data_IF_288510577881
#
_entry.id   IF_288510577881
#
_cell.length_a   1.000
_cell.length_b   1.000
_cell.length_c   1.000
_cell.angle_alpha   90.00
_cell.angle_beta   90.00
_cell.angle_gamma   90.00
#
_symmetry.space_group_name_H-M   'P 1'
#
loop_
_entity.id
_entity.type
_entity.pdbx_description
1 polymer ?
#
# COMPACT_ATOMS: atom_id res chain seq x y z
N UNK A 1 -6.24 20.38 -5.55
CA UNK A 1 -5.84 20.06 -4.27
C UNK A 1 -5.43 21.16 -3.45
N UNK A 2 -5.99 21.41 -2.51
CA UNK A 2 -5.61 23.03 -1.57
C UNK A 2 -5.27 22.29 -0.38
N UNK A 3 -4.81 23.24 0.56
CA UNK A 3 -3.91 23.27 2.22
C UNK A 3 -4.43 24.55 2.45
N UNK A 4 -5.00 24.63 3.25
CA UNK A 4 -5.59 25.95 4.38
C UNK A 4 -4.33 26.41 5.31
N UNK A 5 -3.29 26.70 5.19
CA UNK A 5 -2.08 26.73 6.31
C UNK A 5 -2.46 28.33 6.84
N UNK A 6 -1.99 28.00 8.18
CA UNK A 6 -1.81 29.55 9.09
C UNK A 6 -0.72 30.39 8.26
N UNK A 7 -1.31 31.92 8.19
CA UNK A 7 -0.45 32.55 7.72
C UNK A 7 1.27 32.33 7.58
N UNK A 8 1.96 32.08 7.03
CA UNK A 8 3.57 32.58 7.05
C UNK A 8 4.24 33.74 6.84
N UNK A 9 5.19 34.35 7.15
CA UNK A 9 5.83 35.51 7.08
C UNK A 9 6.09 35.79 6.01
N UNK A 10 5.40 34.56 4.65
CA UNK A 10 6.09 34.84 3.08
C UNK A 10 5.42 36.05 2.42
N UNK A 11 4.10 36.62 2.63
CA UNK A 11 3.09 37.32 2.31
C UNK A 11 2.33 36.47 1.75
N UNK A 12 1.19 36.93 0.65
CA UNK A 12 0.42 36.22 0.07
C UNK A 12 0.60 35.96 -0.90
N UNK A 13 0.15 34.37 -1.79
CA UNK A 13 0.76 33.82 -2.58
C UNK A 13 1.71 32.74 -2.48
N UNK A 14 3.05 33.54 -1.47
CA UNK A 14 4.04 32.20 -1.09
C UNK A 14 3.72 31.11 0.28
N UNK A 15 3.99 30.01 -0.49
CA UNK A 15 3.75 29.18 0.19
C UNK A 15 5.23 28.48 1.08
N UNK A 16 5.97 28.38 2.35
CA UNK A 16 6.64 27.98 2.70
C UNK A 16 7.89 26.57 1.66
N UNK A 17 8.65 26.22 1.33
CA UNK A 17 8.86 24.81 0.37
C UNK A 17 8.61 23.54 0.54
N UNK A 18 8.42 23.53 2.17
CA UNK A 18 8.23 22.22 2.82
C UNK A 18 6.99 22.03 2.94
N UNK A 19 5.90 23.14 3.31
CA UNK A 19 4.35 22.73 2.83
C UNK A 19 4.14 22.69 1.03
N UNK A 20 4.69 22.88 0.21
CA UNK A 20 4.67 22.73 -0.95
C UNK A 20 5.07 21.02 -1.34
N UNK A 21 6.10 20.77 -1.01
CA UNK A 21 6.17 18.78 -0.89
C UNK A 21 5.34 18.04 -0.50
N UNK A 22 5.19 18.76 1.01
CA UNK A 22 4.04 17.99 1.55
C UNK A 22 2.79 17.68 0.98
N UNK A 23 2.07 18.71 0.06
CA UNK A 23 1.10 19.10 -0.44
C UNK A 23 1.13 18.13 -1.83
N UNK A 24 2.37 18.07 -2.69
CA UNK A 24 2.95 17.25 -3.65
C UNK A 24 2.94 15.80 -2.98
N UNK A 25 3.32 15.67 -2.11
CA UNK A 25 3.46 14.08 -1.59
C UNK A 25 1.91 13.45 -1.27
N UNK A 26 0.92 14.47 -0.87
CA UNK A 26 -0.18 14.27 -0.13
C UNK A 26 -0.94 13.68 -1.86
N UNK A 27 -0.94 14.72 -2.84
CA UNK A 27 -1.54 14.47 -3.77
C UNK A 27 -1.18 12.87 -4.50
N UNK A 28 0.02 13.20 -4.95
CA UNK A 28 0.93 11.67 -4.92
C UNK A 28 0.48 10.38 -4.46
N UNK A 29 0.42 10.18 -3.14
CA UNK A 29 -0.05 9.31 -2.23
C UNK A 29 -1.95 8.97 -2.46
N UNK A 30 -2.60 10.32 -2.41
CA UNK A 30 -3.78 10.29 -3.08
C UNK A 30 -4.09 9.21 -4.46
N UNK A 31 -3.85 9.78 -5.11
CA UNK A 31 -3.72 9.33 -6.70
C UNK A 31 -3.06 7.75 -6.79
N UNK A 32 -2.00 7.16 -6.10
CA UNK A 32 -1.88 6.23 -6.13
C UNK A 32 -2.88 5.23 -5.12
N UNK A 33 -3.55 6.10 -4.65
CA UNK A 33 -4.72 5.04 -3.70
C UNK A 33 -5.82 4.66 -3.99
N UNK A 34 -6.36 5.84 -5.51
CA UNK A 34 -7.21 5.71 -5.99
C UNK A 34 -6.79 4.77 -7.34
N UNK A 35 -5.67 4.77 -7.76
CA UNK A 35 -4.97 3.80 -8.90
C UNK A 35 -5.20 2.74 -8.53
N UNK A 36 -4.58 1.81 -7.10
CA UNK A 36 -4.82 1.09 -6.42
C UNK A 36 -6.23 0.59 -6.19
N UNK A 37 -7.17 1.27 -5.87
CA UNK A 37 -8.71 0.82 -5.93
C UNK A 37 -9.09 0.64 -7.01
N UNK A 38 -8.78 1.20 -8.23
CA UNK A 38 -8.68 0.50 -9.53
C UNK A 38 -8.75 -1.26 -9.74
N UNK A 39 -7.65 -1.19 -9.12
CA UNK A 39 -7.23 -2.83 -9.08
C UNK A 39 -7.89 -3.72 -8.94
N UNK A 40 -7.96 -3.34 -7.55
CA UNK A 40 -8.62 -4.34 -6.80
C UNK A 40 -9.52 -3.58 -5.82
N UNK A 41 -11.28 -4.29 -5.05
CA UNK A 41 -11.53 -3.81 -3.76
C UNK A 41 -11.00 -4.42 -2.30
N UNK A 42 -10.22 -3.49 -2.12
CA UNK A 42 -9.75 -4.13 -0.61
C UNK A 42 -9.53 -2.22 0.27
N UNK A 43 -9.45 -3.17 1.70
CA UNK A 43 -9.69 -1.80 2.72
C UNK A 43 -7.94 -1.47 2.20
N UNK A 44 -6.99 -2.37 2.27
CA UNK A 44 -5.61 -2.14 2.39
C UNK A 44 -5.21 -3.11 1.28
N UNK A 45 -3.93 -1.97 0.33
CA UNK A 45 -3.38 -2.50 -0.48
C UNK A 45 -2.05 -3.28 -0.48
N UNK A 46 -1.32 -2.56 0.66
CA UNK A 46 -0.05 -2.79 0.86
C UNK A 46 0.75 -2.62 -0.22
N UNK A 47 1.77 -3.75 -0.85
CA UNK A 47 2.42 -3.89 -2.19
C UNK A 47 1.72 -4.28 -3.55
N UNK A 48 0.48 -4.80 -3.19
CA UNK A 48 -0.21 -5.62 -4.07
C UNK A 48 -0.84 -4.07 -5.15
N UNK A 49 -0.32 -5.14 -6.41
CA UNK A 49 -0.30 -3.87 -7.55
C UNK A 49 0.02 -2.41 -7.65
N UNK A 50 1.05 -2.32 -6.67
CA UNK A 50 1.89 -0.93 -7.14
C UNK A 50 2.35 -0.80 -7.90
N UNK A 51 3.43 -1.46 -8.73
CA UNK A 51 3.98 -1.06 -10.04
C UNK A 51 2.63 -1.00 -10.72
N UNK A 52 1.57 -1.66 -10.93
CA UNK A 52 0.37 -1.29 -11.89
C UNK A 52 -0.34 0.03 -11.80
N UNK A 53 -0.13 0.09 -10.48
CA UNK A 53 -1.35 1.62 -10.10
C UNK A 53 0.14 2.42 -9.97
N UNK A 54 1.32 2.30 -10.14
CA UNK A 54 2.16 3.30 -10.40
C UNK A 54 2.61 3.83 -11.65
N UNK A 55 2.44 3.07 -12.71
CA UNK A 55 2.31 2.94 -14.10
C UNK A 55 1.30 3.77 -14.44
N UNK A 56 -0.06 3.50 -13.93
CA UNK A 56 -1.28 4.62 -14.30
C UNK A 56 -0.79 6.52 -14.23
N UNK A 57 0.02 6.27 -13.20
CA UNK A 57 0.38 7.76 -12.86
C UNK A 57 1.26 8.23 -13.97
N UNK A 58 2.34 7.69 -14.72
CA UNK A 58 3.33 8.08 -15.79
C UNK A 58 3.08 9.19 -16.89
N UNK A 59 1.65 8.96 -16.72
CA UNK A 59 1.17 10.28 -18.14
C UNK A 59 0.10 11.16 -17.74
N UNK A 60 0.53 11.35 -15.96
CA UNK A 60 -0.16 12.36 -15.32
C UNK A 60 0.66 13.81 -15.08
N UNK A 61 0.17 14.82 -15.38
CA UNK A 61 0.89 16.28 -15.34
C UNK A 61 0.72 16.78 -13.91
N UNK A 62 1.06 17.55 -13.58
CA UNK A 62 0.99 18.39 -12.09
C UNK A 62 1.42 19.79 -12.47
N UNK A 63 0.79 20.60 -12.34
CA UNK A 63 0.65 21.97 -12.16
C UNK A 63 0.47 23.04 -10.84
N UNK A 64 0.62 23.92 -10.37
CA UNK A 64 0.95 24.69 -9.16
C UNK A 64 -0.03 25.35 -9.69
N UNK A 65 -1.18 25.72 -8.49
CA UNK A 65 -1.78 27.15 -8.72
C UNK A 65 -0.72 28.35 -8.22
N UNK A 66 -1.21 29.44 -9.28
CA UNK A 66 -0.35 31.09 -9.34
C UNK A 66 -0.66 31.57 -7.71
N UNK A 67 -1.29 31.16 -7.04
CA UNK A 67 -1.76 31.86 -5.62
C UNK A 67 -0.90 30.24 -4.49
N UNK A 68 -0.17 29.71 -5.02
CA UNK A 68 0.76 29.38 -4.38
C UNK A 68 0.29 28.14 -3.66
N UNK A 69 -0.99 28.10 -3.11
CA UNK A 69 -1.76 27.62 -2.13
C UNK A 69 -2.57 25.97 -2.88
N UNK A 70 -2.86 25.68 -4.25
CA UNK A 70 -3.18 24.98 -4.66
C UNK A 70 -2.28 23.99 -5.59
N UNK A 71 -2.87 22.47 -5.74
CA UNK A 71 -2.31 21.46 -6.74
C UNK A 71 -3.02 21.14 -7.81
N UNK A 72 -2.69 21.25 -9.44
CA UNK A 72 -3.30 20.30 -9.89
C UNK A 72 -3.18 19.43 -10.69
N UNK A 73 -3.55 17.99 -10.78
CA UNK A 73 -3.40 17.08 -11.96
C UNK A 73 -4.04 16.99 -13.09
N UNK A 74 -3.58 17.06 -13.85
CA UNK A 74 -4.13 16.65 -15.23
C UNK A 74 -3.68 15.46 -15.71
N UNK A 75 -4.44 14.61 -16.02
CA UNK A 75 -5.20 12.94 -16.07
C UNK A 75 -5.63 12.96 -17.64
N UNK A 76 -4.89 12.58 -18.26
CA UNK A 76 -5.54 11.86 -19.78
C UNK A 76 -6.39 11.74 -19.49
N UNK A 77 -7.78 12.12 -20.86
CA UNK A 77 -9.24 11.67 -20.69
C UNK A 77 -9.79 10.45 -20.72
N UNK A 78 -9.22 9.37 -21.86
CA UNK A 78 -9.49 8.16 -22.13
C UNK A 78 -8.55 7.14 -20.81
N UNK A 79 -7.39 7.19 -21.38
CA UNK A 79 -6.89 6.00 -19.66
C UNK A 79 -6.86 6.60 -18.76
N UNK A 80 -7.23 7.56 -17.82
CA UNK A 80 -7.27 7.95 -16.95
C UNK A 80 -8.58 8.39 -16.31
N UNK A 81 -9.70 8.44 -17.10
CA UNK A 81 -11.31 8.73 -16.48
C UNK A 81 -11.52 7.36 -15.54
N UNK A 82 -10.90 6.12 -15.67
CA UNK A 82 -11.59 5.14 -14.01
C UNK A 82 -10.64 5.54 -12.99
N UNK A 83 -9.52 5.70 -13.47
CA UNK A 83 -8.80 7.33 -12.24
C UNK A 83 -9.38 7.83 -11.10
N UNK A 84 -9.62 8.82 -11.97
CA UNK A 84 -10.47 10.22 -12.05
C UNK A 84 -11.96 9.58 -11.37
N UNK A 85 -12.47 8.96 -11.60
CA UNK A 85 -13.68 8.27 -11.41
C UNK A 85 -13.62 7.60 -9.63
N UNK A 86 -13.19 6.84 -10.15
CA UNK A 86 -12.84 6.36 -8.35
C UNK A 86 -12.24 6.70 -7.74
N UNK A 87 -11.22 8.21 -7.77
CA UNK A 87 -10.80 9.00 -6.58
C UNK A 87 -12.25 9.78 -6.26
N UNK A 88 -12.84 10.45 -6.79
CA UNK A 88 -13.89 11.00 -7.05
C UNK A 88 -15.12 10.35 -5.47
N UNK A 89 -15.31 8.76 -5.99
CA UNK A 89 -16.10 7.59 -5.42
C UNK A 89 -15.30 7.86 -4.31
N UNK A 90 -14.42 7.42 -4.13
CA UNK A 90 -13.49 6.92 -2.38
C UNK A 90 -13.42 8.05 -1.73
N UNK A 91 -13.27 9.46 -2.32
CA UNK A 91 -13.35 11.01 -1.32
C UNK A 91 -14.53 10.86 -1.06
N UNK A 92 -15.34 11.16 -1.46
CA UNK A 92 -17.18 10.89 -1.31
C UNK A 92 -17.28 10.33 0.06
N UNK A 93 -17.38 8.72 -0.25
CA UNK A 93 -17.28 7.71 0.68
C UNK A 93 -16.78 7.88 1.71
N UNK A 94 -15.55 8.21 1.80
CA UNK A 94 -14.80 8.48 2.81
C UNK A 94 -15.19 9.87 3.76
N UNK A 95 -15.25 10.79 3.06
CA UNK A 95 -15.97 11.80 4.06
C UNK A 95 -17.38 11.73 4.22
N UNK A 96 -18.36 10.91 3.81
CA UNK A 96 -19.58 10.04 4.02
C UNK A 96 -19.51 9.35 5.62
N UNK A 97 -18.41 8.82 5.42
CA UNK A 97 -18.00 7.28 6.50
C UNK A 97 -17.48 8.42 7.73
N UNK A 98 -16.86 9.49 7.62
CA UNK A 98 -16.39 10.15 8.42
C UNK A 98 -17.51 11.04 9.35
N UNK A 99 -18.20 11.59 8.48
CA UNK A 99 -19.81 12.77 8.91
C UNK A 99 -20.96 11.39 9.65
N UNK A 100 -20.95 10.48 9.42
CA UNK A 100 -21.29 9.32 10.01
C UNK A 100 -20.87 8.75 11.09
N UNK A 101 -19.47 8.69 11.45
CA UNK A 101 -18.61 8.29 12.61
C UNK A 101 -18.97 9.20 13.51
N UNK A 102 -19.32 10.50 13.03
CA UNK A 102 -19.60 11.81 14.25
C UNK A 102 -21.02 11.65 14.68
N UNK A 103 -22.11 11.19 13.49
CA UNK A 103 -23.44 11.75 13.96
C UNK A 103 -23.57 10.49 14.78
N UNK A 104 -23.14 9.58 14.67
CA UNK A 104 -23.46 7.71 15.76
C UNK A 104 -22.75 7.23 16.04
N UNK A 105 -21.22 7.58 16.04
CA UNK A 105 -20.30 6.99 16.77
C UNK A 105 -19.61 5.60 16.33
N UNK A 106 -20.82 5.35 15.11
CA UNK A 106 -20.74 3.93 14.94
C UNK A 106 -19.41 3.96 13.23
N UNK A 107 -18.35 3.06 13.64
CA UNK A 107 -17.56 2.99 12.02
C UNK A 107 -18.41 2.24 10.98
N UNK A 108 -19.49 1.73 10.59
CA UNK A 108 -19.63 0.86 10.11
C UNK A 108 -19.20 1.10 8.35
N UNK A 109 -19.91 2.42 8.41
CA UNK A 109 -19.87 3.09 7.31
C UNK A 109 -18.80 2.88 6.37
N UNK A 110 -17.46 2.90 7.54
CA UNK A 110 -15.97 2.68 6.30
C UNK A 110 -16.01 1.41 5.89
N UNK A 111 -16.95 0.16 6.18
CA UNK A 111 -16.69 -1.19 5.83
C UNK A 111 -17.57 -0.94 4.37
N UNK A 112 -18.73 0.14 4.18
CA UNK A 112 -19.31 0.00 3.22
C UNK A 112 -18.02 0.64 1.97
N UNK A 113 -17.57 1.77 2.45
CA UNK A 113 -16.62 3.38 1.91
C UNK A 113 -15.90 1.89 0.82
N UNK A 114 -15.55 0.47 1.24
CA UNK A 114 -14.37 -0.06 0.60
C UNK A 114 -14.38 -0.23 -0.71
N UNK A 115 -15.78 -0.73 -0.64
CA UNK A 115 -16.51 -0.94 -2.28
C UNK A 115 -16.46 0.37 -2.85
N UNK A 116 -16.27 1.34 -2.62
CA UNK A 116 -16.14 2.79 -3.76
C UNK A 116 -14.78 3.40 -3.74
N UNK A 117 -13.92 2.67 -2.84
CA UNK A 117 -12.46 2.73 -3.10
C UNK A 117 -11.87 3.22 -1.86
N UNK A 118 -12.44 3.21 -0.93
CA UNK A 118 -11.66 3.42 0.47
C UNK A 118 -11.00 2.53 1.15
N UNK A 119 -9.23 3.11 1.41
CA UNK A 119 -8.50 2.47 1.69
C UNK A 119 -7.61 2.55 2.81
N UNK A 120 -6.76 2.18 3.73
CA UNK A 120 -5.70 2.85 4.34
C UNK A 120 -4.97 3.64 3.24
N UNK A 121 -4.11 2.87 2.63
CA UNK A 121 -3.37 4.34 1.88
C UNK A 121 -3.86 5.81 1.34
N UNK A 122 -5.19 5.66 1.19
CA UNK A 122 -6.41 6.60 0.92
C UNK A 122 -6.24 7.70 2.07
N UNK A 123 -6.61 6.83 3.43
CA UNK A 123 -6.58 7.85 4.77
C UNK A 123 -5.47 7.78 5.49
N UNK A 124 -4.22 7.21 4.91
CA UNK A 124 -3.04 7.68 5.53
C UNK A 124 -2.77 9.13 4.21
N UNK A 125 -3.16 8.93 3.43
CA UNK A 125 -2.19 10.16 2.42
C UNK A 125 -3.25 11.11 2.77
N UNK A 126 -5.07 11.09 2.99
CA UNK A 126 -5.91 12.65 3.53
C UNK A 126 -5.45 12.98 5.06
N UNK A 127 -4.58 11.97 5.75
CA UNK A 127 -4.16 12.25 7.25
C UNK A 127 -2.87 13.64 6.65
N UNK A 128 -1.64 12.96 5.89
CA UNK A 128 -0.83 13.57 5.37
C UNK A 128 -1.13 14.82 4.71
N UNK A 129 -2.35 15.03 4.18
CA UNK A 129 -2.73 16.15 3.36
C UNK A 129 -3.30 17.76 4.88
N UNK A 130 -3.83 16.94 5.39
CA UNK A 130 -4.40 17.98 6.42
C UNK A 130 -3.59 17.90 7.75
N UNK A 131 -2.80 17.38 7.75
CA UNK A 131 -1.76 17.35 9.22
C UNK A 131 -0.99 18.64 8.76
N UNK A 132 -1.52 19.92 10.29
CA UNK A 132 -1.12 20.78 10.04
C UNK A 132 -0.79 21.71 8.92
N UNK A 133 -2.75 21.63 8.89
CA UNK A 133 -3.79 22.89 8.04
C UNK A 133 -4.83 23.18 8.82
N UNK A 134 -5.54 24.31 8.79
CA UNK A 134 -6.53 24.63 9.11
C UNK A 134 -7.73 23.73 8.44
N UNK A 135 -7.45 23.22 7.23
CA UNK A 135 -8.34 22.61 6.41
C UNK A 135 -7.86 22.58 5.42
N UNK A 136 -8.40 21.22 4.17
CA UNK A 136 -7.59 20.89 3.15
C UNK A 136 -8.92 20.23 2.20
N UNK A 137 -8.77 20.43 0.86
CA UNK A 137 -9.92 20.73 -0.21
C UNK A 137 -9.21 19.81 -1.39
N UNK A 138 -9.96 18.87 -1.85
CA UNK A 138 -10.11 17.92 -2.94
C UNK A 138 -11.01 18.14 -3.85
N UNK A 139 -10.81 18.53 -5.53
CA UNK A 139 -12.16 18.76 -6.44
C UNK A 139 -11.52 17.80 -6.95
N UNK A 140 -12.25 17.19 -7.84
CA UNK A 140 -12.17 15.98 -8.85
C UNK A 140 -13.05 16.94 -10.11
N UNK A 141 -12.28 17.27 -11.40
CA UNK A 141 -13.14 17.99 -12.42
C UNK A 141 -12.32 17.19 -13.87
N UNK A 142 -13.74 17.67 -14.29
CA UNK A 142 -14.55 16.56 -15.96
C UNK A 142 -13.76 17.58 -17.04
N UNK A 143 -13.22 17.37 -17.91
CA UNK A 143 -13.33 17.93 -19.05
C UNK A 143 -14.43 17.87 -19.87
N UNK A 144 -14.82 19.48 -20.28
CA UNK A 144 -16.24 19.76 -20.54
C UNK A 144 -16.76 18.73 -21.45
N UNK A 145 -16.05 18.42 -22.51
CA UNK A 145 -16.28 17.67 -23.86
C UNK A 145 -16.48 16.16 -23.55
N UNK A 146 -15.74 15.87 -22.56
CA UNK A 146 -16.01 14.68 -22.34
C UNK A 146 -16.82 14.37 -21.49
N UNK A 147 -17.87 15.33 -20.64
CA UNK A 147 -19.20 15.05 -20.03
C UNK A 147 -18.57 14.09 -18.72
N UNK A 148 -19.71 14.51 -17.35
CA UNK A 148 -19.39 14.32 -15.94
C UNK A 148 -19.94 12.90 -16.29
N UNK A 149 -19.61 11.81 -15.21
CA UNK A 149 -19.71 10.51 -15.19
C UNK A 149 -21.36 10.88 -14.22
N UNK A 150 -22.39 9.94 -14.57
CA UNK A 150 -23.40 10.04 -13.94
C UNK A 150 -23.71 9.67 -12.32
N UNK A 151 -22.29 9.45 -11.93
CA UNK A 151 -22.47 9.35 -10.67
C UNK A 151 -21.29 10.20 -9.62
N UNK A 152 -21.23 11.51 -10.20
CA UNK A 152 -19.99 11.94 -10.37
C UNK A 152 -20.41 13.25 -9.47
N UNK A 153 -20.82 13.92 -8.48
CA UNK A 153 -21.38 15.12 -8.10
C UNK A 153 -20.16 16.23 -8.33
N UNK A 154 -20.35 17.16 -8.51
CA UNK A 154 -19.65 18.73 -8.59
C UNK A 154 -19.34 18.85 -7.47
N UNK A 155 -18.05 19.35 -6.97
CA UNK A 155 -17.89 20.22 -5.77
C UNK A 155 -16.33 19.49 -5.21
N UNK A 156 -15.68 20.18 -4.04
CA UNK A 156 -14.84 19.65 -3.51
C UNK A 156 -14.96 19.45 -2.28
N UNK A 157 -14.10 18.06 -2.10
CA UNK A 157 -14.09 17.43 -0.95
C UNK A 157 -13.08 17.42 0.26
N UNK A 158 -14.28 18.57 1.47
CA UNK A 158 -13.13 19.14 2.34
C UNK A 158 -12.56 17.93 3.88
N UNK A 159 -11.62 18.27 4.26
CA UNK A 159 -11.30 17.66 5.00
C UNK A 159 -10.80 18.67 6.34
N UNK A 160 -11.01 18.16 7.66
CA UNK A 160 -10.42 19.21 8.92
C UNK A 160 -9.63 18.89 9.76
N UNK A 161 -8.50 19.06 11.00
CA UNK A 161 -7.89 18.82 11.53
C UNK A 161 -8.98 17.60 12.81
N UNK A 162 -10.40 18.21 12.87
CA UNK A 162 -11.49 17.11 13.78
C UNK A 162 -10.95 16.04 12.86
N UNK A 163 -11.18 15.86 11.81
CA UNK A 163 -11.34 14.11 10.70
C UNK A 163 -9.80 12.94 11.73
N UNK A 164 -9.00 13.68 12.16
CA UNK A 164 -7.53 13.16 11.90
C UNK A 164 -7.71 11.95 12.40
N UNK A 165 -8.21 12.06 14.27
CA UNK A 165 -8.73 11.07 14.93
C UNK A 165 -9.56 9.58 14.25
N UNK A 166 -10.35 9.64 13.24
CA UNK A 166 -11.53 8.57 12.35
C UNK A 166 -10.67 8.89 11.42
N UNK A 167 -9.99 8.97 10.88
CA UNK A 167 -9.10 8.84 9.63
C UNK A 167 -8.24 7.85 10.53
N UNK A 168 -7.38 8.00 11.32
CA UNK A 168 -6.27 7.10 11.76
C UNK A 168 -6.93 5.89 11.90
N UNK A 169 -8.17 5.78 12.72
CA UNK A 169 -8.79 5.14 13.46
C UNK A 169 -9.06 3.25 11.87
N UNK A 170 -9.87 4.74 11.10
CA UNK A 170 -10.36 4.04 9.83
C UNK A 170 -9.24 3.03 9.19
N UNK A 171 -7.95 3.72 8.85
CA UNK A 171 -6.70 3.24 8.52
C UNK A 171 -6.60 1.54 8.80
N UNK A 172 -6.29 1.83 10.58
CA UNK A 172 -5.86 1.07 11.78
C UNK A 172 -7.30 -0.36 11.31
N UNK A 173 -8.44 0.36 11.10
CA UNK A 173 -9.10 -1.02 11.31
C UNK A 173 -8.88 -1.66 9.40
N UNK A 174 -8.52 -0.93 8.63
CA UNK A 174 -8.44 -1.50 7.11
C UNK A 174 -7.48 -2.28 7.75
N UNK A 175 -6.46 -2.19 7.98
CA UNK A 175 -5.50 -3.30 8.13
C UNK A 175 -5.56 -4.35 9.52
N UNK A 176 -6.44 -4.37 10.34
CA UNK A 176 -6.54 -5.56 10.75
C UNK A 176 -7.59 -5.84 10.22
N UNK A 177 -8.70 -5.82 9.48
CA UNK A 177 -9.45 -6.32 8.67
C UNK A 177 -9.26 -7.01 7.50
N UNK A 178 -7.78 -6.92 7.12
CA UNK A 178 -7.28 -7.61 5.96
C UNK A 178 -7.15 -8.82 5.86
N UNK A 179 -8.10 -9.36 4.59
CA UNK A 179 -8.38 -10.84 4.84
C UNK A 179 -7.22 -11.76 3.85
N UNK A 180 -6.58 -12.46 4.88
CA UNK A 180 -5.56 -13.77 4.65
C UNK A 180 -5.76 -14.34 3.66
N UNK A 181 -4.70 -13.83 2.17
CA UNK A 181 -5.24 -14.32 0.61
C UNK A 181 -4.16 -15.63 0.36
N UNK A 182 -4.82 -16.33 -0.42
CA UNK A 182 -4.11 -17.44 -0.92
C UNK A 182 -3.10 -17.37 -1.89
N UNK A 183 -1.61 -17.46 -2.13
CA UNK A 183 -1.01 -16.84 -2.79
C UNK A 183 0.41 -18.56 -3.33
N UNK A 184 0.63 -18.35 -4.39
CA UNK A 184 1.67 -19.22 -4.62
C UNK A 184 2.79 -18.22 -5.30
N UNK A 185 3.59 -18.37 -4.28
CA UNK A 185 5.47 -17.69 -4.16
C UNK A 185 6.55 -18.36 -4.52
N UNK A 186 7.23 -17.90 -5.55
CA UNK A 186 8.63 -18.37 -6.29
C UNK A 186 9.61 -17.44 -5.26
N UNK A 187 10.11 -17.87 -4.75
CA UNK A 187 11.53 -17.65 -4.09
C UNK A 187 12.94 -18.07 -3.87
N UNK A 188 13.75 -17.64 -3.82
CA UNK A 188 15.06 -17.94 -3.24
C UNK A 188 15.37 -18.30 -2.04
N UNK A 189 15.68 -19.34 -1.20
CA UNK A 189 16.33 -18.92 -0.07
C UNK A 189 17.07 -18.44 0.52
N UNK A 190 17.16 -17.20 1.52
CA UNK A 190 18.08 -16.23 2.08
C UNK A 190 18.88 -16.40 3.45
N UNK A 191 17.62 -17.11 3.77
CA UNK A 191 17.86 -17.74 5.62
C UNK A 191 17.42 -18.72 5.70
N UNK A 192 17.93 -19.33 6.71
CA UNK A 192 16.88 -20.82 7.43
C UNK A 192 17.42 -20.63 9.37
N UNK A 193 16.18 -21.22 9.87
CA UNK A 193 16.74 -21.22 11.40
C UNK A 193 15.70 -22.30 11.72
N UNK A 194 15.96 -22.96 12.34
CA UNK A 194 15.82 -23.92 13.49
C UNK A 194 15.82 -24.30 14.93
N UNK A 195 14.88 -24.16 15.85
CA UNK A 195 15.47 -23.82 16.74
C UNK A 195 16.00 -25.52 17.33
N UNK A 196 15.71 -26.19 17.20
CA UNK A 196 16.30 -27.95 17.32
C UNK A 196 16.20 -28.62 16.03
N UNK A 197 16.40 -29.85 16.13
CA UNK A 197 17.33 -30.52 14.82
C UNK A 197 16.04 -31.02 14.17
N UNK A 198 14.99 -31.07 14.42
CA UNK A 198 13.66 -31.79 13.99
C UNK A 198 12.56 -30.61 14.26
N UNK A 199 11.27 -30.87 13.87
CA UNK A 199 10.29 -30.01 13.83
C UNK A 199 9.97 -28.83 12.89
N UNK A 200 8.98 -28.00 13.03
CA UNK A 200 9.45 -26.76 12.43
C UNK A 200 10.49 -26.25 12.21
N UNK A 201 10.29 -25.36 11.11
CA UNK A 201 11.31 -24.03 10.62
C UNK A 201 10.96 -22.62 9.82
N UNK A 202 11.64 -22.36 10.43
CA UNK A 202 11.26 -20.81 9.08
C UNK A 202 12.25 -20.63 8.46
N UNK A 203 11.89 -19.89 7.10
CA UNK A 203 13.14 -19.75 5.95
C UNK A 203 12.59 -18.13 5.70
N UNK A 204 13.20 -17.39 5.63
CA UNK A 204 13.21 -16.64 4.86
C UNK A 204 13.70 -16.41 3.11
N UNK A 205 12.26 -16.22 2.21
CA UNK A 205 12.39 -16.48 0.70
C UNK A 205 12.61 -14.80 0.73
N UNK A 206 13.32 -14.72 -0.34
CA UNK A 206 13.61 -13.81 -1.80
C UNK A 206 12.32 -13.85 -2.45
N UNK A 207 12.30 -12.74 -2.63
CA UNK A 207 10.77 -13.09 -3.86
C UNK A 207 11.42 -12.83 -5.46
N UNK A 208 10.89 -13.97 -6.27
CA UNK A 208 11.07 -13.86 -7.80
C UNK A 208 9.78 -13.44 -8.12
N UNK A 209 8.33 -14.14 -7.68
CA UNK A 209 7.37 -13.83 -8.55
C UNK A 209 6.22 -14.23 -6.65
N UNK A 210 5.09 -14.10 -7.52
CA UNK A 210 3.78 -14.57 -6.60
C UNK A 210 3.29 -13.28 -5.67
N UNK A 211 4.36 -12.40 -5.21
CA UNK A 211 4.35 -11.17 -4.22
C UNK A 211 5.12 -10.45 -4.76
N UNK A 212 4.35 -9.09 -4.57
CA UNK A 212 5.32 -8.04 -4.80
C UNK A 212 5.67 -7.71 -3.46
N UNK A 213 6.52 -8.00 -3.09
CA UNK A 213 7.18 -8.09 -2.04
C UNK A 213 9.25 -8.73 -2.06
N UNK A 214 10.17 -7.78 -1.51
CA UNK A 214 11.26 -7.99 -1.83
C UNK A 214 11.48 -9.71 -0.92
N UNK A 215 10.84 -9.82 0.36
CA UNK A 215 11.31 -10.61 1.30
C UNK A 215 9.95 -11.12 1.72
N UNK A 216 9.89 -12.88 2.26
CA UNK A 216 8.52 -13.29 3.00
C UNK A 216 9.21 -13.94 3.77
N UNK A 217 8.22 -14.06 4.85
CA UNK A 217 8.86 -15.03 6.21
C UNK A 217 7.69 -16.62 5.86
N UNK A 218 8.41 -17.23 5.81
CA UNK A 218 7.68 -19.16 5.70
C UNK A 218 7.99 -19.55 6.82
N UNK A 219 6.74 -20.30 7.79
CA UNK A 219 7.12 -21.27 8.37
C UNK A 219 7.06 -22.64 7.50
N UNK A 220 7.72 -24.15 7.66
CA UNK A 220 7.77 -25.14 7.28
C UNK A 220 7.55 -26.06 8.04
N UNK A 221 6.81 -27.01 7.86
CA UNK A 221 6.74 -28.29 8.35
C UNK A 221 8.40 -28.76 8.19
N UNK A 222 8.55 -30.42 8.75
CA UNK A 222 9.99 -30.79 8.65
C UNK A 222 10.39 -30.93 7.68
N UNK A 223 8.94 -31.62 6.81
CA UNK A 223 9.90 -32.23 5.36
C UNK A 223 10.04 -30.74 4.50
N UNK A 224 8.78 -29.75 4.40
CA UNK A 224 8.98 -29.25 3.63
C UNK A 224 10.45 -28.18 3.68
N UNK A 225 10.66 -27.67 4.73
CA UNK A 225 12.03 -27.01 5.62
C UNK A 225 13.28 -28.00 5.12
N UNK A 226 12.80 -29.22 5.16
CA UNK A 226 14.56 -29.95 4.75
C UNK A 226 14.53 -29.66 2.93
N UNK A 227 13.19 -30.03 2.67
CA UNK A 227 13.34 -29.61 0.79
C UNK A 227 13.69 -28.11 0.45
N UNK A 228 12.97 -27.20 0.92
CA UNK A 228 14.12 -26.15 1.43
C UNK A 228 15.54 -25.85 1.23
N UNK A 229 15.71 -26.45 1.96
CA UNK A 229 17.31 -26.73 2.51
C UNK A 229 18.27 -27.03 1.12
N UNK A 230 17.22 -28.62 1.17
CA UNK A 230 18.12 -28.51 -0.18
C UNK A 230 18.51 -28.30 -1.08
N UNK A 231 17.09 -27.45 -1.88
CA UNK A 231 17.10 -26.07 -3.07
C UNK A 231 17.79 -25.20 -2.60
N UNK A 232 18.38 -24.56 -1.57
CA UNK A 232 19.25 -23.73 -1.27
C UNK A 232 20.82 -23.95 -1.54
N UNK A 233 21.04 -25.56 -1.01
CA UNK A 233 22.06 -25.74 -1.69
C UNK A 233 22.19 -26.12 -2.76
N UNK A 234 21.42 -26.51 -3.86
CA UNK A 234 21.63 -26.41 -5.51
C UNK A 234 21.49 -25.18 -5.83
N UNK A 235 21.04 -24.21 -5.21
CA UNK A 235 21.35 -23.12 -5.97
C UNK A 235 19.59 -22.90 -6.29
N UNK A 236 18.86 -23.65 -6.26
CA UNK A 236 17.07 -23.38 -7.02
C UNK A 236 16.30 -22.56 -6.13
N UNK A 237 15.33 -22.03 -6.68
CA UNK A 237 14.36 -21.28 -6.15
C UNK A 237 13.39 -22.32 -5.86
N UNK A 238 12.44 -22.24 -4.13
CA UNK A 238 10.95 -23.01 -4.00
C UNK A 238 10.30 -22.18 -4.72
N UNK A 239 9.00 -23.02 -5.16
CA UNK A 239 7.60 -22.62 -5.49
C UNK A 239 6.96 -23.28 -4.10
N UNK A 240 6.53 -21.84 -3.40
CA UNK A 240 5.57 -22.76 -2.09
C UNK A 240 4.15 -21.62 -1.73
N UNK A 241 2.82 -22.62 -1.74
CA UNK A 241 1.38 -22.03 -1.58
C UNK A 241 1.67 -22.43 -0.56
N UNK A 242 0.54 -21.02 0.15
CA UNK A 242 0.01 -21.09 1.33
C UNK A 242 -0.81 -19.71 1.74
N UNK A 243 -1.59 -19.03 2.79
CA UNK A 243 -1.99 -17.55 2.98
C UNK A 243 -0.89 -16.92 2.98
N UNK A 244 -1.20 -15.55 2.50
CA UNK A 244 -0.37 -14.69 2.96
C UNK A 244 -1.27 -13.23 3.39
N UNK A 245 -0.66 -13.22 5.14
CA UNK A 245 -1.03 -12.18 5.52
C UNK A 245 0.42 -10.92 5.95
N UNK A 246 -0.60 -9.90 6.45
CA UNK A 246 0.25 -8.57 6.48
C UNK A 246 -0.44 -8.53 7.75
N UNK A 247 0.58 -8.61 8.35
CA UNK A 247 1.10 -7.32 9.72
C UNK A 247 2.14 -6.27 9.34
N UNK A 248 1.38 -5.21 9.48
CA UNK A 248 2.40 -3.95 9.34
C UNK A 248 3.07 -3.58 8.26
N UNK A 249 2.83 -4.42 7.36
CA UNK A 249 3.85 -4.13 5.83
C UNK A 249 5.02 -5.30 5.67
N UNK A 250 5.07 -6.68 6.84
CA UNK A 250 5.84 -7.81 6.58
C UNK A 250 5.02 -8.52 6.14
N UNK A 251 5.55 -9.56 5.50
CA UNK A 251 4.62 -10.39 4.72
C UNK A 251 4.87 -11.84 5.71
N UNK A 252 3.82 -12.68 6.15
CA UNK A 252 4.51 -13.91 6.68
C UNK A 252 3.61 -14.54 5.40
N UNK A 253 3.70 -16.14 5.19
CA UNK A 253 3.01 -17.02 4.28
C UNK A 253 3.22 -18.16 6.06
N UNK A 254 1.38 -18.16 5.97
CA UNK A 254 0.77 -19.06 6.73
C UNK A 254 0.44 -20.05 6.42
N UNK A 255 0.49 -21.53 6.91
CA UNK A 255 -0.10 -23.08 6.43
C UNK A 255 0.54 -22.86 4.73
N UNK A 256 1.78 -23.28 4.75
CA UNK A 256 2.75 -23.08 4.06
C UNK A 256 2.78 -24.62 3.14
N UNK A 257 2.34 -25.24 2.19
CA UNK A 257 2.51 -26.27 1.59
C UNK A 257 3.30 -26.45 0.19
N UNK A 258 3.42 -27.81 -0.19
CA UNK A 258 3.64 -28.02 -1.65
C UNK A 258 4.50 -27.06 -1.89
N UNK A 259 5.93 -27.40 -1.26
CA UNK A 259 7.35 -26.91 -1.09
C UNK A 259 8.17 -27.89 -2.19
N UNK A 260 8.36 -27.47 -3.61
CA UNK A 260 9.19 -27.52 -4.40
C UNK A 260 10.18 -26.64 -4.87
N UNK A 261 11.11 -27.32 -5.60
CA UNK A 261 12.27 -26.54 -6.28
C UNK A 261 11.95 -26.68 -7.84
N UNK A 262 12.21 -25.46 -7.81
CA UNK A 262 11.44 -24.91 -9.41
C UNK A 262 12.97 -25.07 -10.26
N UNK A 263 12.97 -25.98 -11.29
CA UNK A 263 13.95 -26.47 -12.16
C UNK A 263 14.56 -25.18 -13.03
N UNK A 264 15.46 -24.35 -13.16
CA UNK A 264 16.00 -23.40 -14.08
C UNK A 264 17.14 -23.87 -14.75
N UNK A 265 17.39 -23.46 -15.88
CA UNK A 265 18.59 -23.58 -16.30
C UNK A 265 19.70 -22.84 -15.74
N UNK A 266 20.89 -23.62 -15.89
CA UNK A 266 22.35 -22.52 -15.77
C UNK A 266 22.99 -21.76 -15.36
N UNK A 267 22.06 -21.15 -16.92
CA UNK A 267 22.51 -19.40 -17.27
C UNK A 267 21.24 -18.71 -15.89
N UNK A 268 19.92 -19.05 -15.80
CA UNK A 268 18.73 -18.58 -14.99
C UNK A 268 19.23 -18.71 -13.78
N UNK A 269 20.14 -19.93 -13.19
CA UNK A 269 20.70 -19.91 -12.18
C UNK A 269 21.67 -18.92 -12.01
N UNK A 270 22.50 -18.79 -12.51
CA UNK A 270 23.96 -18.23 -12.41
C UNK A 270 23.66 -16.56 -12.55
N UNK A 271 22.60 -15.98 -12.98
CA UNK A 271 21.81 -14.89 -13.16
C UNK A 271 21.34 -15.04 -11.99
N UNK A 272 20.43 -15.79 -10.86
CA UNK A 272 20.10 -15.66 -9.76
C UNK A 272 20.52 -15.80 -8.69
N UNK A 273 22.09 -16.10 -8.99
CA UNK A 273 23.19 -16.24 -7.88
C UNK A 273 24.00 -14.28 -7.86
N UNK A 274 24.00 -14.71 -9.17
CA UNK A 274 24.53 -12.76 -9.30
C UNK A 274 23.59 -11.57 -8.12
N UNK A 275 22.32 -12.09 -8.94
CA UNK A 275 20.91 -11.41 -8.57
C UNK A 275 20.97 -11.33 -7.22
N UNK A 276 21.29 -12.39 -6.35
CA UNK A 276 21.04 -12.56 -4.58
C UNK A 276 22.61 -11.98 -4.10
N UNK A 277 23.91 -11.95 -4.88
CA UNK A 277 25.03 -11.63 -4.34
C UNK A 277 24.78 -9.34 -4.23
N UNK A 278 24.53 -9.27 -5.50
CA UNK A 278 23.71 -8.09 -5.36
C UNK A 278 23.36 -6.69 -4.76
N UNK A 279 22.45 -7.32 -3.73
CA UNK A 279 22.23 -6.73 -2.39
C UNK A 279 23.14 -6.27 -1.35
N UNK A 280 23.35 -5.33 -1.30
CA UNK A 280 23.61 -4.76 0.36
C UNK A 280 23.15 -4.16 1.04
N UNK A 281 21.87 -4.28 1.29
CA UNK A 281 20.97 -3.78 2.43
C UNK A 281 20.35 -4.99 3.39
N UNK A 282 21.26 -5.30 4.22
CA UNK A 282 20.47 -6.61 5.54
C UNK A 282 21.36 -6.79 6.41
N UNK A 283 22.71 -5.50 6.76
CA UNK A 283 22.76 -5.88 8.43
C UNK A 283 22.09 -6.09 9.03
N UNK A 284 22.45 -6.59 10.54
CA UNK A 284 21.90 -7.36 11.82
C UNK A 284 20.66 -6.88 12.47
N UNK A 285 19.75 -6.54 12.56
CA UNK A 285 18.60 -6.49 13.72
C UNK A 285 18.17 -7.61 14.36
N UNK A 286 19.27 -7.87 15.09
CA UNK A 286 19.19 -7.07 16.80
C UNK A 286 17.74 -7.07 16.87
N UNK A 287 16.43 -8.75 17.55
CA UNK A 287 16.15 -8.70 18.75
C UNK A 287 15.87 -9.97 18.95
N UNK A 288 16.21 -11.04 19.44
CA UNK A 288 15.75 -11.76 20.47
C UNK A 288 14.46 -11.79 21.17
N UNK A 289 13.11 -11.78 20.44
CA UNK A 289 11.87 -11.60 21.43
C UNK A 289 12.25 -13.24 21.97
N UNK A 290 12.84 -13.07 23.67
CA UNK A 290 12.02 -14.07 24.44
C UNK A 290 10.20 -14.09 24.36
N UNK A 291 9.55 -15.33 24.45
CA UNK A 291 8.05 -14.95 24.56
C UNK A 291 8.05 -15.12 26.23
N UNK A 292 7.19 -13.89 27.26
CA UNK A 292 6.97 -14.26 28.34
C UNK A 292 6.41 -15.32 28.17
N UNK A 293 6.39 -16.84 28.94
CA UNK A 293 5.73 -17.52 29.74
C UNK A 293 4.93 -17.23 30.27
N UNK A 294 3.87 -18.04 30.20
CA UNK A 294 2.33 -17.56 31.09
C UNK A 294 2.49 -18.08 32.23
N UNK A 295 2.33 -17.15 33.38
CA UNK A 295 1.28 -17.60 34.27
C UNK A 295 0.45 -16.59 34.10
#
# INVERSE_FOLDING_TARGET
>A
WWRDVPGGPAGPGAAPWTVQERLRSAARQTLLAAALATRARAGYHGARHRRSAAAALEHVLVGSATDGGGLTAFVPVAPGRPLAVRLHQSLYAVREAVDYRRATGSMDAFDGAVRAGASRELTEALVALVRGTEGARIAVDWAPAAGVPADCAAGAVEFSPGDLPVLREAGARYLRAEPSVPARITGAVVRMRRPQPHGEGTVRLRVISGAEVPYIRVALDEEDYRTAGHAHLVGLPVRVLGRLESRGGFRRLTGACEVAPVPVDDEERDRLMKWLREDPGGGPDLFGGTCPAED
#
